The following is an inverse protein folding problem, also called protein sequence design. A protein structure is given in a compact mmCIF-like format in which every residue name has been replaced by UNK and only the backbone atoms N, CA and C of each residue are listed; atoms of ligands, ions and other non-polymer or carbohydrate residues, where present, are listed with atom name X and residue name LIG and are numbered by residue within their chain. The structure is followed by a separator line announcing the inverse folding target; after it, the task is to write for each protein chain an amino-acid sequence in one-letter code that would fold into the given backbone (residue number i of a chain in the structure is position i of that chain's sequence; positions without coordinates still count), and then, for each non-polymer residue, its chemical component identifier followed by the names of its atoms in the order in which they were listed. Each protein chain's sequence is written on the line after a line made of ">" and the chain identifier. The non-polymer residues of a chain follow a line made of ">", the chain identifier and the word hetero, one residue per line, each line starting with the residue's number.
data_IF_662281125321
#
_entry.id   IF_662281125321
#
_cell.length_a   1.000
_cell.length_b   1.000
_cell.length_c   1.000
_cell.angle_alpha   90.00
_cell.angle_beta   90.00
_cell.angle_gamma   90.00
#
_symmetry.space_group_name_H-M   'P 1'
#
loop_
_entity.id
_entity.type
_entity.pdbx_description
1 polymer ?
#
# COMPACT_ATOMS: atom_id res chain seq x y z
N UNK A 1 -23.54 12.24 -12.41
CA UNK A 1 -23.27 11.04 -11.19
C UNK A 1 -22.16 10.43 -11.93
N UNK A 2 -21.06 10.50 -11.50
CA UNK A 2 -19.84 9.81 -12.02
C UNK A 2 -19.74 8.37 -10.56
N UNK A 3 -19.18 7.93 -11.34
CA UNK A 3 -18.33 6.69 -10.30
C UNK A 3 -16.79 6.76 -10.29
N UNK A 4 -16.20 7.25 -9.19
CA UNK A 4 -14.97 7.52 -8.72
C UNK A 4 -14.29 6.09 -7.46
N UNK A 5 -13.15 6.02 -8.88
CA UNK A 5 -12.47 4.71 -7.76
C UNK A 5 -10.87 5.14 -7.47
N UNK A 6 -11.14 5.24 -5.93
CA UNK A 6 -10.32 5.81 -5.23
C UNK A 6 -8.96 4.73 -4.81
N UNK A 7 -8.12 4.68 -5.27
CA UNK A 7 -7.16 3.37 -4.94
C UNK A 7 -5.61 3.71 -4.51
N UNK A 8 -5.56 4.13 -2.89
CA UNK A 8 -4.39 4.64 -2.24
C UNK A 8 -2.76 3.43 -1.99
N UNK A 9 -1.91 4.30 -1.93
CA UNK A 9 -0.70 3.33 -1.80
C UNK A 9 -0.35 4.10 -0.20
N UNK A 10 -0.65 5.27 -0.13
CA UNK A 10 -0.28 6.09 1.14
C UNK A 10 1.14 6.60 0.88
N UNK A 11 1.41 7.29 2.06
CA UNK A 11 2.58 7.69 2.07
C UNK A 11 3.41 7.31 3.48
N UNK A 12 3.89 5.95 3.67
CA UNK A 12 4.06 5.89 5.21
C UNK A 12 5.76 6.14 5.79
N UNK A 13 6.05 6.97 6.86
CA UNK A 13 4.81 6.45 7.94
C UNK A 13 3.97 7.68 7.99
N UNK A 14 4.00 8.36 7.20
CA UNK A 14 3.08 9.65 7.29
C UNK A 14 1.99 9.38 7.67
N UNK A 15 1.42 9.10 5.83
CA UNK A 15 -0.41 9.15 5.71
C UNK A 15 -0.79 7.73 5.47
N UNK A 16 -0.97 6.65 6.08
CA UNK A 16 -1.10 5.11 5.81
C UNK A 16 -2.43 5.65 4.11
N UNK A 17 -2.15 4.13 3.56
CA UNK A 17 -3.18 3.83 2.56
C UNK A 17 -4.63 4.47 2.64
N UNK A 18 -4.81 3.85 4.13
CA UNK A 18 -6.31 4.61 4.30
C UNK A 18 -6.78 5.69 4.70
N UNK A 19 -5.87 6.38 5.17
CA UNK A 19 -6.20 7.40 5.50
C UNK A 19 -5.87 8.43 4.52
N UNK A 20 -4.93 8.51 3.42
CA UNK A 20 -5.64 9.15 2.19
C UNK A 20 -6.42 8.62 1.34
N UNK A 21 -7.11 7.15 1.30
CA UNK A 21 -8.47 7.02 0.72
C UNK A 21 -9.19 7.70 1.24
N UNK A 22 -9.93 7.82 2.71
CA UNK A 22 -10.58 8.45 3.55
C UNK A 22 -11.05 9.87 3.48
N UNK A 23 -9.45 10.21 3.59
CA UNK A 23 -9.10 11.94 3.10
C UNK A 23 -9.86 12.33 1.64
N UNK A 24 -9.59 11.80 0.71
CA UNK A 24 -9.96 11.94 -0.68
C UNK A 24 -11.55 11.34 -0.97
N UNK A 25 -11.99 10.54 -0.39
CA UNK A 25 -13.67 10.30 -0.09
C UNK A 25 -14.14 11.36 0.24
N UNK A 26 -13.72 11.96 2.05
CA UNK A 26 -14.44 12.92 2.75
C UNK A 26 -14.48 14.24 1.58
N UNK A 27 -13.23 14.64 1.33
CA UNK A 27 -13.52 16.36 0.70
C UNK A 27 -13.64 15.85 -1.15
N UNK A 28 -13.87 14.87 -1.82
CA UNK A 28 -14.93 14.90 -2.69
C UNK A 28 -16.45 15.06 -2.68
N UNK A 29 -16.65 14.05 -1.51
CA UNK A 29 -17.85 13.57 -0.97
C UNK A 29 -18.95 15.32 -0.45
N UNK A 30 -17.87 15.78 0.10
CA UNK A 30 -18.25 17.28 0.95
C UNK A 30 -19.09 18.07 -0.81
N UNK A 31 -18.16 17.85 -1.97
CA UNK A 31 -18.78 19.07 -3.15
C UNK A 31 -19.69 17.75 -3.93
N UNK A 32 -19.70 16.31 -3.89
CA UNK A 32 -20.20 15.74 -5.08
C UNK A 32 -21.19 15.02 -4.03
N UNK A 33 -21.97 15.10 -3.25
CA UNK A 33 -22.99 14.07 -2.75
C UNK A 33 -23.47 13.60 -2.74
N UNK A 34 -23.78 13.09 -4.51
CA UNK A 34 -24.31 12.15 -5.08
C UNK A 34 -23.43 11.27 -6.02
N UNK A 35 -22.24 11.64 -6.17
CA UNK A 35 -21.49 10.52 -6.83
C UNK A 35 -20.87 9.52 -6.36
N UNK A 36 -21.52 8.20 -6.97
CA UNK A 36 -20.56 7.17 -6.31
C UNK A 36 -18.83 6.59 -6.14
N UNK A 37 -18.81 6.77 -5.12
CA UNK A 37 -17.41 6.98 -4.49
C UNK A 37 -17.78 5.64 -3.80
N UNK A 38 -16.04 4.96 -4.35
CA UNK A 38 -15.31 3.69 -3.66
C UNK A 38 -13.93 3.62 -3.14
N UNK A 39 -13.11 3.40 -2.42
CA UNK A 39 -12.12 3.44 -2.11
C UNK A 39 -11.16 2.25 -1.86
N UNK A 40 -9.97 1.65 -2.45
CA UNK A 40 -9.12 0.52 -1.97
C UNK A 40 -7.95 1.02 -1.58
N UNK A 41 -7.74 0.89 -0.17
CA UNK A 41 -6.22 0.81 0.15
C UNK A 41 -5.39 -0.37 -0.20
N UNK A 42 -4.31 0.19 -0.67
CA UNK A 42 -3.19 -0.78 -1.40
C UNK A 42 -2.06 -0.24 -0.71
N UNK A 43 -1.31 -1.80 -0.52
CA UNK A 43 0.14 -2.10 0.05
C UNK A 43 1.14 -2.71 -1.05
N UNK A 44 2.30 -2.40 -1.52
CA UNK A 44 3.38 -3.21 -2.56
C UNK A 44 3.66 -4.41 -1.85
N UNK A 45 3.31 -4.96 -0.63
CA UNK A 45 4.89 -5.82 0.12
C UNK A 45 5.60 -5.10 0.73
N UNK A 46 5.48 -4.05 1.04
CA UNK A 46 6.23 -3.32 2.26
C UNK A 46 5.86 -2.44 3.20
N UNK A 47 5.64 -1.69 3.61
CA UNK A 47 5.40 -0.72 4.50
C UNK A 47 3.92 -0.08 4.69
N UNK A 48 3.01 -1.05 5.78
CA UNK A 48 1.47 -0.66 5.32
C UNK A 48 0.60 -1.80 5.05
N UNK A 49 1.70 -2.69 4.88
CA UNK A 49 0.88 -3.82 4.30
C UNK A 49 0.06 -4.94 5.54
N UNK A 50 0.19 -4.67 6.46
CA UNK A 50 -0.24 -5.11 7.90
C UNK A 50 -1.63 -4.33 7.99
N UNK A 51 -2.11 -3.21 7.65
CA UNK A 51 -2.84 -2.08 8.07
C UNK A 51 -3.56 -2.40 7.03
N UNK A 52 -2.94 -2.46 5.31
CA UNK A 52 -4.24 -3.11 4.37
C UNK A 52 -4.52 -4.42 4.37
N UNK A 53 -3.61 -5.36 4.97
CA UNK A 53 -4.45 -7.20 5.66
C UNK A 53 -5.37 -6.55 6.08
N UNK A 54 -5.43 -6.11 7.41
CA UNK A 54 -6.40 -5.77 7.90
C UNK A 54 -7.44 -5.13 7.60
N UNK A 55 -7.25 -4.03 6.88
CA UNK A 55 -8.54 -3.44 6.38
C UNK A 55 -9.43 -4.67 5.26
N UNK A 56 -8.82 -5.48 4.49
CA UNK A 56 -10.08 -6.16 3.66
C UNK A 56 -10.12 -7.37 4.56
N UNK A 57 -9.67 -8.13 5.30
CA UNK A 57 -9.44 -9.52 6.12
C UNK A 57 -9.93 -9.26 7.12
N UNK A 58 -10.26 -8.10 8.18
CA UNK A 58 -10.92 -8.10 9.22
C UNK A 58 -10.15 -9.22 10.25
N UNK A 59 -8.66 -9.57 10.19
CA UNK A 59 -8.38 -9.82 11.25
C UNK A 59 -7.86 -9.13 12.23
N UNK A 60 -6.92 -9.61 13.67
CA UNK A 60 -6.18 -8.44 14.65
C UNK A 60 -5.07 -8.17 14.49
N UNK A 61 -4.62 -7.07 14.64
CA UNK A 61 -3.55 -6.71 15.22
C UNK A 61 -3.07 -7.27 16.41
N UNK A 62 -1.59 -8.06 16.19
CA UNK A 62 -1.06 -9.13 17.14
C UNK A 62 -0.28 -8.17 17.58
N UNK A 63 0.00 -7.78 19.16
CA UNK A 63 1.53 -7.83 19.55
C UNK A 63 2.39 -8.32 20.72
N UNK A 64 3.74 -8.26 20.15
CA UNK A 64 4.56 -9.34 20.74
C UNK A 64 5.78 -8.31 21.57
N UNK A 65 6.00 -9.06 22.57
CA UNK A 65 7.08 -8.41 23.47
C UNK A 65 8.32 -9.04 22.73
N UNK A 66 9.25 -8.03 22.86
CA UNK A 66 10.33 -8.55 22.38
C UNK A 66 11.88 -7.68 22.98
N UNK A 67 12.18 -8.30 24.07
CA UNK A 67 12.71 -7.35 25.47
C UNK A 67 12.31 -6.20 25.89
N UNK A 68 12.86 -5.49 24.83
CA UNK A 68 12.59 -3.96 24.88
C UNK A 68 11.38 -3.55 24.31
N UNK A 69 11.10 -3.97 22.88
CA UNK A 69 10.60 -3.46 22.02
C UNK A 69 9.23 -4.31 21.53
N UNK A 70 8.18 -3.65 20.78
CA UNK A 70 6.79 -4.37 20.61
C UNK A 70 6.77 -4.65 19.35
N UNK A 71 6.51 -5.91 19.18
CA UNK A 71 6.81 -6.01 17.74
C UNK A 71 4.94 -6.29 17.40
N UNK A 72 4.88 -6.28 16.47
CA UNK A 72 2.94 -6.73 15.79
C UNK A 72 3.16 -7.54 14.46
N UNK A 73 2.30 -7.70 14.15
CA UNK A 73 2.05 -8.63 13.21
C UNK A 73 0.78 -8.86 12.43
N UNK A 74 -0.27 -9.31 11.70
CA UNK A 74 -1.73 -9.33 11.39
C UNK A 74 -1.81 -10.80 11.44
N UNK A 75 -3.18 -11.30 11.93
CA UNK A 75 -3.53 -12.79 12.04
C UNK A 75 -5.13 -12.74 12.01
N UNK A 76 -5.43 -13.56 10.87
CA UNK A 76 -6.80 -14.04 10.82
C UNK A 76 -6.76 -15.66 10.48
N UNK A 77 -7.70 -16.11 11.35
CA UNK A 77 -7.67 -18.15 11.11
C UNK A 77 -5.77 -18.67 11.21
N UNK A 78 -5.93 -19.00 9.84
CA UNK A 78 -4.61 -19.54 9.36
C UNK A 78 -3.67 -18.42 8.82
N UNK A 79 -3.91 -17.67 8.71
CA UNK A 79 -3.01 -16.23 7.66
C UNK A 79 -2.56 -15.91 8.98
N UNK A 80 -1.37 -15.43 8.67
CA UNK A 80 -0.22 -14.22 9.59
C UNK A 80 0.13 -13.47 8.11
N UNK A 81 0.13 -12.30 8.67
CA UNK A 81 0.95 -10.97 7.87
C UNK A 81 2.10 -10.55 8.69
N UNK A 82 2.90 -10.52 8.11
CA UNK A 82 4.48 -9.72 9.39
C UNK A 82 5.26 -9.12 8.35
N UNK A 83 5.09 -7.26 8.79
CA UNK A 83 5.79 -6.58 8.51
C UNK A 83 7.53 -6.34 8.91
N UNK A 84 8.37 -5.95 7.88
CA UNK A 84 9.32 -5.35 8.24
C UNK A 84 9.31 -4.09 8.48
N UNK A 85 10.97 -3.62 9.61
CA UNK A 85 11.19 -2.73 10.43
C UNK A 85 12.42 -2.54 10.11
N UNK A 86 12.70 -1.31 10.66
CA UNK A 86 14.33 -1.23 10.12
C UNK A 86 15.26 -1.93 11.02
N UNK A 87 14.79 -2.61 12.22
CA UNK A 87 15.54 -3.69 12.64
C UNK A 87 15.06 -5.33 12.18
N UNK A 88 15.63 -5.37 11.18
CA UNK A 88 15.59 -6.66 10.46
C UNK A 88 16.59 -7.95 11.17
N UNK A 89 16.59 -8.03 12.11
CA UNK A 89 17.31 -9.38 13.15
C UNK A 89 16.09 -10.11 12.69
N UNK A 90 17.70 -11.21 12.55
CA UNK A 90 17.29 -12.71 12.56
C UNK A 90 15.95 -13.05 13.26
N UNK A 91 16.40 -12.98 14.64
CA UNK A 91 15.98 -13.15 16.43
C UNK A 91 14.15 -12.28 16.02
N UNK A 92 14.07 -11.32 15.64
CA UNK A 92 12.44 -10.93 15.52
C UNK A 92 11.88 -11.40 14.77
N UNK A 93 12.37 -11.75 13.30
CA UNK A 93 11.44 -12.97 12.59
C UNK A 93 11.21 -14.06 12.61
N UNK A 94 12.17 -14.92 13.60
CA UNK A 94 12.14 -16.14 14.23
C UNK A 94 10.98 -16.04 15.56
N UNK A 95 10.93 -14.87 16.58
CA UNK A 95 10.09 -14.84 17.15
C UNK A 95 8.75 -14.27 16.68
N UNK A 96 8.14 -13.66 15.82
CA UNK A 96 7.17 -13.32 15.28
C UNK A 96 6.37 -14.44 14.21
N UNK A 97 7.43 -15.50 13.46
CA UNK A 97 6.85 -16.29 12.62
C UNK A 97 6.64 -17.55 13.77
N UNK A 98 7.46 -17.69 15.03
CA UNK A 98 6.90 -19.00 15.91
C UNK A 98 5.63 -18.49 16.52
N UNK A 99 5.66 -16.78 17.24
CA UNK A 99 4.30 -16.96 17.69
C UNK A 99 2.86 -16.83 16.96
N UNK A 100 3.19 -16.55 15.60
CA UNK A 100 2.14 -16.38 14.59
C UNK A 100 1.62 -18.38 14.81
N UNK A 101 2.39 -18.82 14.20
CA UNK A 101 1.90 -20.40 13.95
C UNK A 101 2.16 -20.82 15.36
N UNK A 102 2.39 -20.62 16.70
CA UNK A 102 1.71 -21.18 17.96
C UNK A 102 0.59 -20.68 18.24
N UNK A 103 -0.39 -19.50 17.56
CA UNK A 103 -1.67 -19.11 17.71
C UNK A 103 -2.22 -19.13 16.15
N UNK A 104 -1.40 -20.48 15.54
CA UNK A 104 -2.79 -21.24 14.73
C UNK A 104 -2.24 -20.84 13.24
N UNK A 105 -1.24 -20.01 13.02
CA UNK A 105 -1.06 -19.46 11.53
C UNK A 105 -0.57 -20.63 10.31
N UNK A 106 -1.07 -21.06 9.92
CA UNK A 106 -0.18 -22.00 8.47
C UNK A 106 0.54 -21.60 7.28
N UNK A 107 -0.71 -19.97 7.16
CA UNK A 107 0.24 -19.70 5.47
C UNK A 107 0.79 -18.17 6.59
N UNK A 108 2.05 -17.88 6.21
CA UNK A 108 3.13 -16.63 6.44
C UNK A 108 3.49 -15.84 6.06
N UNK A 109 2.90 -14.98 5.41
CA UNK A 109 3.51 -13.76 4.65
C UNK A 109 4.30 -12.89 5.12
N UNK A 110 5.71 -12.45 4.78
CA UNK A 110 6.44 -11.95 5.10
C UNK A 110 6.75 -10.42 3.89
N UNK A 111 6.22 -9.64 4.59
CA UNK A 111 5.81 -7.99 3.86
C UNK A 111 7.84 -7.78 4.18
N UNK A 112 8.11 -7.31 2.83
CA UNK A 112 9.67 -7.19 3.09
C UNK A 112 10.03 -6.17 2.09
N UNK A 113 10.64 -5.10 2.43
CA UNK A 113 10.77 -3.65 1.07
C UNK A 113 12.27 -3.95 1.05
N UNK A 114 12.64 -4.63 0.20
CA UNK A 114 14.33 -4.76 0.06
C UNK A 114 15.53 -4.88 1.11
N UNK A 115 14.83 -5.85 1.76
CA UNK A 115 15.89 -6.88 3.05
C UNK A 115 16.33 -7.91 2.65
N UNK A 116 17.73 -7.83 2.73
CA UNK A 116 18.18 -9.40 2.37
C UNK A 116 17.94 -10.31 3.90
N UNK A 117 17.15 -11.18 4.19
CA UNK A 117 16.99 -12.04 5.50
C UNK A 117 17.63 -13.05 4.93
N UNK A 118 18.36 -13.48 5.68
CA UNK A 118 19.07 -14.97 5.68
C UNK A 118 18.01 -15.45 7.22
N UNK A 119 17.76 -16.93 7.18
CA UNK A 119 17.31 -17.71 7.84
C UNK A 119 18.33 -18.76 7.87
N UNK A 120 19.57 -18.77 8.29
CA UNK A 120 20.51 -19.71 8.68
C UNK A 120 20.63 -20.51 9.36
N UNK A 121 19.33 -20.95 10.66
CA UNK A 121 19.04 -21.32 11.27
C UNK A 121 17.58 -21.15 11.99
N UNK A 122 16.74 -21.11 10.89
CA UNK A 122 15.07 -21.61 10.92
C UNK A 122 14.87 -22.67 11.12
N UNK A 123 14.47 -22.96 12.53
CA UNK A 123 13.57 -24.45 12.24
C UNK A 123 11.80 -24.40 13.22
N UNK A 124 11.29 -24.51 12.02
CA UNK A 124 10.02 -24.36 12.71
C UNK A 124 9.48 -24.95 13.69
N UNK A 125 8.82 -24.44 14.62
CA UNK A 125 8.37 -25.45 15.70
C UNK A 125 7.40 -26.13 15.95
N UNK A 126 6.18 -26.25 15.16
CA UNK A 126 5.89 -26.77 15.07
C UNK A 126 4.66 -26.74 13.95
N UNK A 127 4.50 -27.76 13.31
CA UNK A 127 3.47 -27.97 12.11
C UNK A 127 4.41 -27.43 10.71
N UNK A 128 3.36 -28.01 9.41
CA UNK A 128 3.75 -27.65 7.95
C UNK A 128 3.43 -26.52 7.89
N UNK A 129 4.25 -25.47 7.93
CA UNK A 129 3.86 -23.59 7.48
C UNK A 129 4.23 -23.51 6.65
N UNK A 130 3.83 -22.58 5.73
CA UNK A 130 4.13 -22.23 4.43
C UNK A 130 4.68 -20.52 4.71
N UNK A 131 5.67 -20.23 4.31
CA UNK A 131 6.48 -18.76 3.95
C UNK A 131 6.34 -18.49 2.79
N UNK A 132 5.52 -17.37 2.57
CA UNK A 132 5.73 -16.58 1.52
C UNK A 132 6.35 -15.18 1.75
N UNK A 133 7.65 -14.74 0.72
CA UNK A 133 7.86 -13.40 0.91
C UNK A 133 6.85 -12.54 -0.01
N UNK A 134 6.78 -11.41 0.49
CA UNK A 134 5.95 -10.26 -1.01
C UNK A 134 6.86 -9.09 -0.66
N UNK A 135 7.32 -9.32 -1.95
CA UNK A 135 8.21 -7.64 -2.37
C UNK A 135 9.36 -8.03 -3.47
N UNK A 136 9.99 -6.85 -3.79
CA UNK A 136 11.46 -7.09 -4.50
C UNK A 136 12.88 -7.42 -3.78
N UNK A 137 12.22 -8.05 -2.53
CA UNK A 137 13.91 -8.30 -1.55
C UNK A 137 14.40 -9.66 -2.54
N UNK A 138 15.84 -9.77 -2.54
CA UNK A 138 17.11 -10.76 -2.82
C UNK A 138 16.53 -11.93 -1.47
N UNK A 139 15.58 -12.58 -1.71
CA UNK A 139 15.65 -13.54 -0.73
C UNK A 139 16.85 -14.29 -0.73
N UNK A 140 17.35 -14.82 -0.04
CA UNK A 140 18.59 -16.01 0.26
C UNK A 140 17.87 -17.33 1.01
N UNK A 141 16.50 -17.57 0.70
CA UNK A 141 15.58 -18.40 1.12
C UNK A 141 14.74 -18.74 -0.22
N UNK A 142 14.97 -19.90 0.08
CA UNK A 142 14.25 -20.68 -0.82
C UNK A 142 12.76 -20.36 -0.61
N UNK A 143 12.33 -18.89 -0.32
CA UNK A 143 10.57 -19.44 0.10
C UNK A 143 10.11 -18.68 -1.65
N UNK A 144 8.88 -19.18 -1.67
CA UNK A 144 8.04 -18.59 -2.76
C UNK A 144 7.83 -17.02 -2.55
N UNK A 145 8.60 -16.17 -3.54
CA UNK A 145 8.26 -15.16 -3.57
C UNK A 145 7.23 -14.28 -4.45
N UNK A 146 6.02 -13.89 -4.01
CA UNK A 146 5.17 -13.22 -5.11
C UNK A 146 5.10 -11.49 -4.75
N UNK A 147 4.84 -11.20 -6.04
CA UNK A 147 4.48 -9.59 -6.29
C UNK A 147 3.80 -9.05 -5.22
N UNK A 148 3.98 -8.19 -4.30
CA UNK A 148 3.28 -7.78 -2.79
C UNK A 148 2.15 -6.68 -3.99
N UNK A 149 2.50 -5.92 -4.61
CA UNK A 149 1.07 -5.17 -4.81
C UNK A 149 0.43 -5.76 -5.82
N UNK A 150 0.92 -6.75 -6.68
CA UNK A 150 -0.32 -7.74 -7.74
C UNK A 150 -1.44 -8.95 -6.42
N UNK A 151 -0.58 -8.88 -5.23
CA UNK A 151 -1.18 -9.59 -4.13
C UNK A 151 -2.34 -8.83 -3.34
N UNK A 152 -1.84 -7.44 -3.45
CA UNK A 152 -2.85 -6.33 -2.43
C UNK A 152 -3.85 -6.47 -3.78
N UNK A 153 -3.88 -6.22 -5.04
CA UNK A 153 -4.47 -5.64 -5.87
C UNK A 153 -5.23 -6.89 -5.90
N UNK A 154 -5.21 -7.55 -6.36
CA UNK A 154 -5.92 -9.10 -6.51
C UNK A 154 -6.52 -9.19 -4.90
N UNK A 155 -6.58 -8.96 -3.43
CA UNK A 155 -7.06 -9.24 -2.43
C UNK A 155 -7.71 -8.11 -2.33
N UNK A 156 -7.70 -6.71 -3.02
CA UNK A 156 -9.12 -5.80 -3.13
C UNK A 156 -10.31 -5.74 -3.54
N UNK A 157 -9.78 -6.67 -4.38
CA UNK A 157 -10.80 -6.87 -5.85
C UNK A 157 -11.04 -5.65 -6.83
N UNK A 158 -10.46 -4.66 -6.43
CA UNK A 158 -11.09 -3.48 -7.34
C UNK A 158 -10.29 -3.46 -8.45
N UNK A 159 -10.04 -4.15 -9.71
CA UNK A 159 -10.15 -4.64 -10.98
C UNK A 159 -11.45 -4.46 -11.67
N UNK A 160 -12.70 -5.00 -11.26
CA UNK A 160 -13.58 -5.12 -11.63
C UNK A 160 -14.25 -3.50 -11.59
N UNK A 161 -14.20 -2.82 -10.34
CA UNK A 161 -14.18 -1.45 -9.98
C UNK A 161 -13.85 -0.47 -10.65
N UNK A 162 -12.59 -0.14 -11.49
CA UNK A 162 -11.55 0.12 -12.14
C UNK A 162 -12.32 0.60 -13.15
N UNK A 163 -13.06 -1.27 -14.08
CA UNK A 163 -13.38 -1.33 -15.21
C UNK A 163 -15.06 -0.52 -15.23
N UNK A 164 -15.27 -0.01 -13.96
CA UNK A 164 -16.74 0.68 -14.21
C UNK A 164 -16.44 2.26 -14.00
N UNK A 165 -15.50 2.55 -13.33
CA UNK A 165 -15.43 3.80 -12.98
C UNK A 165 -15.07 4.54 -14.65
N UNK A 166 -15.59 6.22 -14.09
CA UNK A 166 -15.11 7.93 -14.47
C UNK A 166 -14.13 7.95 -14.85
N UNK A 167 -13.49 8.03 -13.40
CA UNK A 167 -12.25 8.55 -13.05
C UNK A 167 -11.67 7.49 -11.50
N UNK A 168 -10.46 7.37 -11.86
CA UNK A 168 -9.26 6.69 -11.01
C UNK A 168 -8.58 7.58 -10.48
N UNK A 169 -8.58 7.42 -8.77
CA UNK A 169 -7.44 8.36 -8.80
C UNK A 169 -6.16 7.90 -7.57
N UNK A 170 -5.51 7.55 -7.15
CA UNK A 170 -4.11 7.32 -6.59
C UNK A 170 -3.32 8.20 -6.03
N UNK A 171 -2.35 7.45 -5.30
CA UNK A 171 -1.24 8.09 -4.73
C UNK A 171 -0.28 7.74 -4.79
N UNK A 172 1.17 8.50 -5.09
CA UNK A 172 2.29 7.42 -4.72
C UNK A 172 3.58 8.83 -4.14
N UNK A 173 4.48 8.48 -3.45
CA UNK A 173 5.59 9.78 -2.48
C UNK A 173 6.17 9.95 -3.96
N UNK A 174 6.75 9.07 -5.08
CA UNK A 174 7.55 9.06 -6.13
C UNK A 174 7.10 8.50 -7.20
N UNK A 175 7.08 8.89 -8.51
CA UNK A 175 6.81 7.96 -9.76
C UNK A 175 8.75 7.77 -10.03
N UNK A 176 8.62 6.89 -10.06
CA UNK A 176 10.41 6.32 -10.37
C UNK A 176 10.61 6.69 -11.89
N UNK A 177 11.62 6.82 -12.27
CA UNK A 177 12.59 7.13 -13.80
C UNK A 177 12.08 5.45 -14.39
N UNK A 178 12.62 4.45 -13.47
CA UNK A 178 13.09 3.18 -13.69
C UNK A 178 11.38 2.14 -13.99
N UNK A 179 10.26 2.88 -13.86
CA UNK A 179 9.55 2.01 -13.49
C UNK A 179 8.76 0.54 -13.88
N UNK A 180 9.39 0.15 -12.73
CA UNK A 180 9.43 -1.19 -12.77
C UNK A 180 7.81 -1.47 -12.86
N UNK A 181 8.07 -2.39 -13.82
CA UNK A 181 6.37 -2.75 -14.37
C UNK A 181 5.57 -3.63 -13.60
N UNK A 182 6.09 -3.64 -12.16
CA UNK A 182 5.22 -4.85 -11.06
C UNK A 182 5.18 -3.56 -9.77
N UNK A 183 5.22 -2.39 -10.08
CA UNK A 183 4.69 -1.67 -8.60
C UNK A 183 3.31 -1.70 -8.93
N UNK A 184 2.27 -0.93 -8.08
CA UNK A 184 1.00 -0.86 -7.59
C UNK A 184 0.60 0.44 -8.60
N UNK A 185 1.25 1.45 -8.86
CA UNK A 185 1.43 2.42 -9.66
C UNK A 185 0.99 2.52 -10.94
N UNK A 186 2.19 1.15 -11.71
CA UNK A 186 2.55 0.39 -13.03
C UNK A 186 1.07 -0.24 -13.01
N UNK A 187 0.61 -0.83 -12.04
CA UNK A 187 -0.56 -2.15 -12.18
C UNK A 187 -1.55 -1.52 -12.60
N UNK A 188 -1.93 0.01 -11.79
CA UNK A 188 -3.23 0.75 -11.97
C UNK A 188 -2.98 1.59 -13.24
N UNK A 189 -2.06 2.32 -13.61
CA UNK A 189 -1.78 2.69 -15.22
C UNK A 189 -2.24 2.04 -15.78
N UNK A 190 -1.99 0.79 -16.29
CA UNK A 190 -1.93 -0.30 -17.47
C UNK A 190 -3.22 -0.54 -17.27
N UNK A 191 -4.15 -1.17 -16.17
CA UNK A 191 -5.76 -1.37 -15.93
C UNK A 191 -6.46 -0.10 -16.38
N UNK A 192 -5.74 1.33 -16.03
CA UNK A 192 -6.58 2.63 -16.66
C UNK A 192 -6.34 2.80 -18.05
N UNK A 193 -5.68 2.11 -19.05
CA UNK A 193 -5.10 2.44 -19.96
C UNK A 193 -6.32 0.82 -20.78
N UNK A 194 -6.26 -0.26 -20.31
CA UNK A 194 -6.56 -1.64 -20.95
C UNK A 194 -8.16 -1.24 -20.61
N UNK A 195 -8.94 -0.26 -19.74
CA UNK A 195 -10.49 -0.17 -20.01
C UNK A 195 -10.27 1.16 -20.24
N UNK A 196 -9.70 1.98 -20.80
CA UNK A 196 -10.28 3.72 -21.39
C UNK A 196 -10.36 4.49 -20.28
N UNK A 197 -9.69 4.23 -19.25
CA UNK A 197 -10.42 5.35 -17.76
C UNK A 197 -9.06 6.44 -17.91
N UNK A 198 -9.51 7.56 -17.27
CA UNK A 198 -9.19 8.63 -16.51
C UNK A 198 -8.59 7.95 -15.57
N UNK A 199 -6.96 8.56 -15.43
CA UNK A 199 -5.93 8.52 -14.17
C UNK A 199 -5.86 9.27 -13.75
N UNK A 200 -6.02 9.79 -12.48
CA UNK A 200 -4.95 10.66 -11.41
C UNK A 200 -4.42 10.28 -10.67
N UNK A 201 -3.64 11.05 -10.87
CA UNK A 201 -1.92 10.65 -9.93
C UNK A 201 -1.59 11.62 -8.91
N UNK A 202 -2.24 11.69 -7.90
CA UNK A 202 -1.46 12.89 -6.45
C UNK A 202 -0.14 12.03 -6.43
N UNK A 203 0.86 12.86 -6.80
CA UNK A 203 2.33 12.27 -6.40
C UNK A 203 2.99 13.46 -5.18
N UNK A 204 3.87 12.82 -4.23
CA UNK A 204 4.48 13.89 -3.30
C UNK A 204 5.83 14.36 -3.86
N UNK A 205 6.13 14.06 -4.93
CA UNK A 205 6.97 14.60 -5.93
C UNK A 205 6.68 14.23 -7.41
N UNK A 206 6.68 15.08 -8.36
CA UNK A 206 6.51 15.22 -9.62
C UNK A 206 7.94 14.68 -10.80
N UNK A 207 7.67 14.13 -11.61
CA UNK A 207 8.72 13.34 -12.59
C UNK A 207 9.22 14.33 -13.59
N UNK A 208 10.21 14.23 -13.91
CA UNK A 208 10.95 15.26 -15.34
C UNK A 208 10.43 15.06 -16.17
N UNK A 209 9.54 13.90 -16.25
CA UNK A 209 8.93 13.62 -17.51
C UNK A 209 6.80 13.47 -17.84
N UNK A 210 6.34 13.33 -18.50
CA UNK A 210 4.96 13.32 -18.63
C UNK A 210 4.54 11.79 -18.62
N UNK A 211 3.73 11.55 -18.24
CA UNK A 211 3.05 10.30 -18.34
C UNK A 211 1.85 10.20 -19.35
N UNK A 212 2.08 9.57 -20.67
CA UNK A 212 0.61 10.03 -21.35
C UNK A 212 -0.77 9.38 -20.90
N UNK A 213 -1.74 10.03 -21.12
CA UNK A 213 -2.81 9.37 -20.84
C UNK A 213 -3.05 9.80 -19.20
N UNK A 214 -2.13 9.95 -18.62
CA UNK A 214 -2.02 10.60 -16.68
C UNK A 214 -2.22 11.84 -16.43
N UNK A 215 -3.46 12.18 -15.97
CA UNK A 215 -2.84 13.37 -14.66
C UNK A 215 -2.17 13.17 -13.96
N UNK A 216 -1.64 14.37 -13.19
CA UNK A 216 -0.74 13.80 -12.86
C UNK A 216 -0.42 15.30 -11.65
N UNK A 217 -0.29 15.23 -10.52
CA UNK A 217 -0.26 16.60 -9.59
C UNK A 217 0.86 16.32 -8.28
N UNK A 218 1.06 17.27 -7.91
CA UNK A 218 2.17 17.25 -6.83
C UNK A 218 1.37 17.98 -5.71
N UNK A 219 1.34 17.37 -4.34
CA UNK A 219 1.53 17.00 -3.38
C UNK A 219 1.90 18.36 -2.13
N UNK A 220 3.25 18.87 -3.01
CA UNK A 220 4.11 19.63 -2.06
C UNK A 220 4.46 20.73 -3.18
N UNK A 221 4.19 21.38 -2.31
CA UNK A 221 3.98 23.34 -3.22
C UNK A 221 5.64 23.22 -3.71
N UNK A 222 5.73 24.13 -4.64
CA UNK A 222 6.82 24.59 -4.83
C UNK A 222 7.87 25.63 -3.98
N UNK A 223 8.87 24.72 -3.53
CA UNK A 223 9.95 25.59 -2.89
C UNK A 223 9.59 25.49 -0.92
N UNK A 224 8.58 24.37 -0.97
CA UNK A 224 8.50 24.03 0.39
C UNK A 224 9.61 23.32 0.89
N UNK A 225 9.91 23.21 2.66
CA UNK A 225 11.07 22.56 2.92
C UNK A 225 10.21 21.20 3.00
N UNK A 226 11.03 19.98 3.26
CA UNK A 226 10.59 18.55 3.15
C UNK A 226 9.87 18.64 4.32
N UNK A 227 10.47 18.96 5.60
CA UNK A 227 9.67 18.37 6.86
C UNK A 227 9.06 19.38 7.14
N UNK A 228 8.45 20.39 6.52
CA UNK A 228 7.18 20.63 5.94
C UNK A 228 6.05 20.44 5.27
N UNK A 229 6.48 20.02 4.47
CA UNK A 229 5.45 19.15 3.21
C UNK A 229 4.90 18.19 3.58
N UNK A 230 6.08 17.21 4.41
CA UNK A 230 5.49 15.72 5.30
C UNK A 230 5.08 16.41 6.24
N UNK A 231 4.54 17.59 7.07
CA UNK A 231 4.28 17.85 8.46
C UNK A 231 2.54 18.50 7.71
N UNK A 232 2.41 18.66 6.37
CA UNK A 232 1.22 19.52 6.12
C UNK A 232 0.71 18.32 5.01
N UNK A 233 1.06 17.35 4.06
CA UNK A 233 0.45 16.34 3.89
C UNK A 233 -0.98 15.87 3.46
N UNK A 234 -1.48 16.36 4.91
CA UNK A 234 -2.82 15.76 4.45
C UNK A 234 -3.33 17.10 4.30
N UNK A 235 -3.03 18.10 4.57
CA UNK A 235 -3.90 19.15 4.41
C UNK A 235 -3.37 19.58 3.02
N UNK A 236 -2.15 19.38 2.27
CA UNK A 236 -1.81 19.46 0.62
C UNK A 236 -2.77 18.52 0.23
N UNK A 237 -2.60 17.35 0.22
CA UNK A 237 -3.91 16.30 -0.08
C UNK A 237 -5.88 17.60 -0.51
N UNK A 238 -6.14 17.42 0.80
CA UNK A 238 -7.29 18.10 0.89
C UNK A 238 -7.25 19.39 -0.16
N UNK A 239 -6.39 20.41 0.25
CA UNK A 239 -6.28 21.66 -0.95
C UNK A 239 -5.75 21.23 -2.36
N UNK A 240 -4.92 20.04 -2.82
CA UNK A 240 -5.12 19.87 -3.94
C UNK A 240 -6.21 19.35 -4.85
N UNK A 241 -7.04 18.51 -3.63
CA UNK A 241 -8.18 18.31 -4.20
C UNK A 241 -9.14 19.00 -4.35
N UNK A 242 -9.70 20.08 -3.28
CA UNK A 242 -10.34 21.45 -3.99
C UNK A 242 -10.26 22.12 -5.06
N UNK A 243 -9.11 22.17 -5.53
CA UNK A 243 -8.02 23.35 -6.30
C UNK A 243 -9.00 21.93 -7.84
N UNK A 244 -8.47 20.77 -7.47
CA UNK A 244 -8.70 20.15 -9.03
C UNK A 244 -10.47 20.25 -9.25
N UNK A 245 -10.83 20.15 -7.99
CA UNK A 245 -12.61 20.39 -8.15
C UNK A 245 -13.00 21.60 -8.72
N UNK A 246 -12.60 22.42 -9.02
CA UNK A 246 -12.42 23.67 -9.03
C UNK A 246 -11.99 24.16 -10.10
N UNK A 247 -11.18 23.53 -10.93
CA UNK A 247 -10.91 23.50 -12.29
C UNK A 247 -11.61 22.20 -13.31
N UNK A 248 -12.62 21.79 -12.63
CA UNK A 248 -13.42 20.82 -13.58
C UNK A 248 -12.53 19.41 -13.53
N UNK A 249 -11.89 19.10 -12.68
CA UNK A 249 -10.76 17.89 -13.26
C UNK A 249 -11.43 16.75 -12.96
N UNK A 250 -11.81 16.53 -11.31
CA UNK A 250 -12.27 15.47 -10.38
C UNK A 250 -13.82 15.85 -10.50
#
# INVERSE_FOLDING_TARGET
>A
MSKIVIVGEGYPPILNAIEFCMITYKTIKERYPNDEISFYPLASGGRGSVQTMIHYQKGDLIKVLNKTTIESYYLNNDIALIEGNDDNSEYRWQLLISDSNNKGATSIYLALKGEDISFNNFTPINKEITLTALGDSKLHLKLPIINGANFFFNLSKVEQKISEADLIITSTFQISNDYPLEDSISILIKKAKEYNKQLLILSGTLPEYKLPGVDLYSLSPENMPLDIALKELSNNLRYTLIDLMREDII
#
